data_IF_994619985408
#
_entry.id   IF_994619985408
#
_cell.length_a   1.000
_cell.length_b   1.000
_cell.length_c   1.000
_cell.angle_alpha   90.00
_cell.angle_beta   90.00
_cell.angle_gamma   90.00
#
_symmetry.space_group_name_H-M   'P 1'
#
loop_
_entity.id
_entity.type
_entity.pdbx_description
1 polymer ?
#
# COMPACT_ATOMS: atom_id res chain seq x y z
N UNK A 1 19.04 12.78 12.55
CA UNK A 1 18.74 12.04 11.00
C UNK A 1 18.67 13.01 9.94
N UNK A 2 19.39 12.38 8.89
CA UNK A 2 19.80 12.52 7.64
C UNK A 2 18.25 12.91 6.90
N UNK A 3 18.49 14.15 5.84
CA UNK A 3 17.21 14.21 5.02
C UNK A 3 16.71 13.37 4.63
N UNK A 4 17.39 12.25 4.16
CA UNK A 4 17.21 10.93 3.02
C UNK A 4 16.01 9.91 4.18
N UNK A 5 16.58 10.21 5.27
CA UNK A 5 15.35 9.00 6.12
C UNK A 5 14.23 9.98 6.49
N UNK A 6 14.36 11.13 6.95
CA UNK A 6 13.08 11.82 6.97
C UNK A 6 12.32 11.92 5.76
N UNK A 7 12.53 12.41 4.35
CA UNK A 7 11.78 11.39 3.02
C UNK A 7 10.73 10.57 2.93
N UNK A 8 11.82 9.73 3.38
CA UNK A 8 11.08 7.97 3.19
C UNK A 8 10.25 8.05 4.01
N UNK A 9 10.39 8.40 5.60
CA UNK A 9 9.12 8.76 6.85
C UNK A 9 7.80 9.09 6.63
N UNK A 10 8.34 10.70 5.53
CA UNK A 10 7.40 11.31 5.00
C UNK A 10 6.16 10.25 3.96
N UNK A 11 7.38 9.82 3.11
CA UNK A 11 6.56 9.08 1.81
C UNK A 11 6.06 7.58 2.25
N UNK A 12 6.58 7.34 3.51
CA UNK A 12 5.71 5.80 4.39
C UNK A 12 4.66 6.49 4.59
N UNK A 13 4.58 7.60 5.40
CA UNK A 13 2.88 8.06 6.00
C UNK A 13 2.22 8.17 4.90
N UNK A 14 2.51 9.45 3.73
CA UNK A 14 1.88 9.30 3.05
C UNK A 14 1.13 8.21 1.70
N UNK A 15 1.99 7.22 2.07
CA UNK A 15 1.60 5.79 1.09
C UNK A 15 0.29 5.37 2.10
N UNK A 16 0.63 5.03 3.59
CA UNK A 16 -0.22 4.66 4.52
C UNK A 16 -1.45 5.22 4.47
N UNK A 17 -1.23 7.05 4.23
CA UNK A 17 -2.53 7.63 4.26
C UNK A 17 -3.55 7.16 3.18
N UNK A 18 -2.83 7.34 1.89
CA UNK A 18 -3.89 6.64 0.39
C UNK A 18 -4.26 5.39 0.62
N UNK A 19 -3.36 4.67 1.48
CA UNK A 19 -4.60 3.29 1.76
C UNK A 19 -5.35 3.18 2.56
N UNK A 20 -5.34 3.91 3.35
CA UNK A 20 -6.39 4.19 4.81
C UNK A 20 -7.69 4.42 3.83
N UNK A 21 -7.42 5.87 3.22
CA UNK A 21 -8.52 6.84 2.75
C UNK A 21 -8.97 6.00 0.93
N UNK A 22 -8.41 4.91 1.34
CA UNK A 22 -8.79 4.16 -0.30
C UNK A 22 -8.49 4.75 -1.67
N UNK A 23 -7.53 5.72 -1.34
CA UNK A 23 -6.79 6.40 -3.07
C UNK A 23 -5.76 5.70 -3.36
N UNK A 24 -6.33 4.16 -4.17
CA UNK A 24 -5.11 3.24 -4.68
C UNK A 24 -4.40 3.47 -5.76
N UNK A 25 -5.20 4.98 -6.71
CA UNK A 25 -4.60 5.61 -7.87
C UNK A 25 -3.25 6.59 -7.60
N UNK A 26 -3.38 7.35 -6.33
CA UNK A 26 -2.29 7.87 -5.32
C UNK A 26 -1.43 6.67 -4.90
N UNK A 27 -1.77 5.81 -4.60
CA UNK A 27 -0.83 5.00 -3.81
C UNK A 27 -0.07 4.61 -4.90
N UNK A 28 -0.70 4.03 -5.93
CA UNK A 28 0.20 3.10 -7.36
C UNK A 28 1.52 4.41 -7.76
N UNK A 29 0.86 5.73 -7.78
CA UNK A 29 1.93 6.54 -8.61
C UNK A 29 3.15 7.14 -7.42
N UNK A 30 2.82 6.75 -6.09
CA UNK A 30 3.95 7.75 -5.10
C UNK A 30 4.94 6.46 -4.86
N UNK A 31 3.90 4.31 -4.96
CA UNK A 31 4.99 3.84 -4.38
C UNK A 31 6.07 3.20 -4.99
N UNK A 32 6.63 3.98 -6.25
CA UNK A 32 7.92 3.79 -6.56
C UNK A 32 8.93 4.87 -6.36
N UNK A 33 8.57 5.93 -6.42
CA UNK A 33 9.22 6.77 -5.19
C UNK A 33 9.98 6.51 -4.06
N UNK A 34 8.93 5.77 -3.33
CA UNK A 34 9.15 5.67 -1.69
C UNK A 34 9.75 4.41 -2.19
N UNK A 35 9.77 3.46 -2.96
CA UNK A 35 10.87 2.34 -2.96
C UNK A 35 11.82 2.58 -3.49
N UNK A 36 12.62 3.93 -4.17
CA UNK A 36 13.87 3.81 -4.49
C UNK A 36 14.50 4.47 -3.41
N UNK A 37 13.37 5.26 -1.97
CA UNK A 37 14.32 5.90 -1.44
C UNK A 37 14.65 5.01 -0.10
N UNK A 38 13.84 4.04 -0.24
CA UNK A 38 13.68 2.85 0.76
C UNK A 38 14.90 1.83 0.46
N UNK A 39 15.42 1.99 -0.78
CA UNK A 39 16.39 1.12 -1.09
C UNK A 39 17.64 1.97 -1.36
N UNK A 40 17.65 2.96 -1.16
CA UNK A 40 19.06 4.15 -1.27
C UNK A 40 19.66 4.15 0.43
N UNK A 41 18.44 4.05 1.63
CA UNK A 41 18.74 4.04 2.96
C UNK A 41 19.53 2.24 3.48
N UNK A 42 18.90 1.55 2.44
CA UNK A 42 19.63 0.36 2.74
C UNK A 42 20.53 0.56 2.58
N UNK A 43 21.13 0.76 0.97
CA UNK A 43 22.54 0.84 0.64
C UNK A 43 23.06 1.17 1.67
N UNK A 44 23.32 2.48 2.52
CA UNK A 44 24.14 3.46 3.18
C UNK A 44 23.14 3.35 4.89
N UNK A 45 23.32 2.52 5.36
CA UNK A 45 22.85 2.51 6.98
C UNK A 45 23.27 2.99 7.88
N UNK A 46 22.96 4.33 8.25
CA UNK A 46 23.51 4.62 9.71
C UNK A 46 23.01 3.90 10.71
N UNK A 47 24.51 4.28 11.82
CA UNK A 47 23.81 3.44 13.18
C UNK A 47 22.56 4.07 14.05
N UNK A 48 22.37 5.90 13.48
CA UNK A 48 20.81 5.69 14.19
C UNK A 48 19.37 6.37 13.32
N UNK A 49 19.98 4.81 12.43
CA UNK A 49 18.15 4.30 12.00
C UNK A 49 17.53 3.09 12.89
N UNK A 50 17.66 3.05 13.80
CA UNK A 50 17.15 1.70 14.57
C UNK A 50 15.56 1.80 14.55
N UNK A 51 15.61 3.61 15.55
CA UNK A 51 14.49 3.86 16.10
C UNK A 51 13.20 3.75 14.59
N UNK A 52 14.51 4.64 13.43
CA UNK A 52 13.03 4.92 12.61
C UNK A 52 12.94 3.90 11.18
N UNK A 53 13.81 2.78 11.99
CA UNK A 53 13.37 1.48 10.71
C UNK A 53 12.11 0.64 11.50
N UNK A 54 12.09 0.54 12.54
CA UNK A 54 11.36 0.25 13.30
C UNK A 54 9.44 0.80 13.26
N UNK A 55 9.47 1.81 12.84
CA UNK A 55 8.65 3.17 12.35
C UNK A 55 7.83 2.85 11.09
N UNK A 56 9.36 2.43 10.12
CA UNK A 56 9.07 1.86 8.83
C UNK A 56 8.28 1.04 8.23
N UNK A 57 8.87 -0.30 9.33
CA UNK A 57 8.31 -1.65 9.40
C UNK A 57 6.94 -1.38 9.72
N UNK A 58 6.56 -0.70 11.06
CA UNK A 58 5.22 -0.85 11.23
C UNK A 58 4.59 -0.02 10.17
N UNK A 59 4.83 1.01 9.68
CA UNK A 59 4.03 1.30 8.33
C UNK A 59 3.88 0.23 7.05
N UNK A 60 4.64 -0.16 7.02
CA UNK A 60 4.88 -0.97 5.67
C UNK A 60 3.49 -2.30 5.85
N UNK A 61 3.93 -2.94 7.17
CA UNK A 61 2.83 -3.94 7.52
C UNK A 61 1.46 -3.40 7.56
N UNK A 62 1.19 -2.85 7.93
CA UNK A 62 -0.15 -1.75 7.99
C UNK A 62 -0.60 -1.58 6.57
N UNK A 63 0.23 -1.05 5.46
CA UNK A 63 0.09 -0.88 3.70
C UNK A 63 -0.37 -2.48 3.93
N UNK A 64 0.47 -3.09 3.72
CA UNK A 64 0.35 -4.67 3.52
C UNK A 64 -1.05 -5.16 3.80
N UNK A 65 -1.92 -5.13 5.31
CA UNK A 65 -3.02 -5.24 5.66
C UNK A 65 -3.77 -4.57 4.60
N UNK A 66 -3.78 -3.62 4.54
CA UNK A 66 -4.87 -2.97 4.09
C UNK A 66 -5.17 -3.13 2.14
N UNK A 67 -3.77 -3.76 1.85
CA UNK A 67 -3.62 -4.01 0.40
C UNK A 67 -4.22 -5.32 0.38
N UNK A 68 -3.84 -6.13 1.03
CA UNK A 68 -4.76 -7.51 1.53
C UNK A 68 -6.31 -7.56 1.45
N UNK A 69 -6.61 -6.69 2.46
CA UNK A 69 -7.97 -6.78 2.61
C UNK A 69 -8.54 -6.18 1.18
N UNK A 70 -8.02 -5.16 0.78
CA UNK A 70 -8.81 -4.48 -0.54
C UNK A 70 -8.72 -5.61 -1.42
N UNK A 71 -8.05 -6.69 -1.68
CA UNK A 71 -7.75 -7.63 -2.72
C UNK A 71 -9.04 -8.48 -2.45
N UNK A 72 -9.74 -9.21 -1.73
CA UNK A 72 -10.59 -9.97 -0.82
C UNK A 72 -11.18 -9.22 -1.10
N UNK A 73 -12.10 -7.94 -1.25
CA UNK A 73 -13.25 -7.10 -1.22
C UNK A 73 -13.35 -7.30 -2.85
N UNK A 74 -12.04 -6.69 -3.54
CA UNK A 74 -12.21 -6.85 -5.15
C UNK A 74 -12.21 -8.07 -5.41
N UNK A 75 -12.03 -9.59 -4.99
CA UNK A 75 -12.29 -10.99 -5.37
C UNK A 75 -14.04 -10.87 -4.88
N UNK A 76 -14.34 -10.48 -3.61
CA UNK A 76 -16.00 -10.88 -3.40
C UNK A 76 -16.86 -10.10 -4.77
N UNK A 77 -15.82 -8.53 -4.76
CA UNK A 77 -17.28 -7.88 -6.04
C UNK A 77 -17.68 -8.24 -7.83
N UNK A 78 -16.07 -9.08 -7.84
CA UNK A 78 -15.74 -9.56 -8.89
C UNK A 78 -16.96 -11.24 -9.19
N UNK A 79 -16.46 -11.61 -8.00
CA UNK A 79 -17.47 -12.87 -7.80
C UNK A 79 -18.60 -12.84 -8.25
N UNK A 80 -19.48 -11.74 -6.94
CA UNK A 80 -20.67 -10.97 -6.83
C UNK A 80 -21.29 -10.91 -8.63
N UNK A 81 -20.88 -9.88 -9.20
CA UNK A 81 -20.76 -9.41 -10.42
C UNK A 81 -20.88 -10.95 -11.01
N UNK A 82 -20.19 -11.79 -11.44
CA UNK A 82 -20.40 -12.77 -12.17
C UNK A 82 -21.18 -13.59 -11.74
N UNK A 83 -22.39 -13.54 -10.91
CA UNK A 83 -23.14 -14.46 -10.21
C UNK A 83 -23.99 -13.19 -10.29
N UNK A 84 -23.95 -12.66 -10.51
CA UNK A 84 -25.48 -11.44 -10.67
C UNK A 84 -25.73 -11.70 -12.01
N UNK A 85 -24.50 -11.46 -12.75
CA UNK A 85 -24.49 -12.06 -14.66
C UNK A 85 -25.13 -13.03 -14.90
N UNK A 86 -25.00 -14.28 -14.28
CA UNK A 86 -24.98 -15.52 -14.54
C UNK A 86 -26.78 -15.64 -14.40
N UNK A 87 -27.80 -15.07 -13.20
CA UNK A 87 -28.57 -14.76 -13.08
C UNK A 87 -29.72 -14.49 -14.15
N UNK A 88 -29.28 -13.12 -14.73
CA UNK A 88 -29.98 -12.35 -15.24
C UNK A 88 -29.74 -13.33 -16.74
N UNK A 89 -28.85 -13.94 -17.05
CA UNK A 89 -28.88 -14.39 -18.61
C UNK A 89 -29.65 -15.61 -18.33
N UNK A 90 -30.13 -16.16 -17.32
CA UNK A 90 -30.77 -17.78 -17.09
C UNK A 90 -32.36 -17.10 -16.65
N UNK A 91 -32.83 -15.96 -15.99
CA UNK A 91 -34.17 -15.18 -16.60
C UNK A 91 -34.48 -14.32 -17.55
N UNK A 92 -33.33 -14.23 -18.84
CA UNK A 92 -34.23 -13.73 -19.84
C UNK A 92 -34.19 -14.80 -21.06
N UNK A 93 -34.11 -16.05 -20.63
CA UNK A 93 -34.22 -17.33 -21.12
C UNK A 93 -35.84 -18.16 -20.84
#
# INVERSE_FOLDING_TARGET
MTNDLLNCLHESKMLLRCAEDGDWDAFIERHPVWTVQVNQLLENPSPDMEASLAELLEDVDKIRALIQRRMVEIEAAVSSGRQQQKAVKQYLR
#
